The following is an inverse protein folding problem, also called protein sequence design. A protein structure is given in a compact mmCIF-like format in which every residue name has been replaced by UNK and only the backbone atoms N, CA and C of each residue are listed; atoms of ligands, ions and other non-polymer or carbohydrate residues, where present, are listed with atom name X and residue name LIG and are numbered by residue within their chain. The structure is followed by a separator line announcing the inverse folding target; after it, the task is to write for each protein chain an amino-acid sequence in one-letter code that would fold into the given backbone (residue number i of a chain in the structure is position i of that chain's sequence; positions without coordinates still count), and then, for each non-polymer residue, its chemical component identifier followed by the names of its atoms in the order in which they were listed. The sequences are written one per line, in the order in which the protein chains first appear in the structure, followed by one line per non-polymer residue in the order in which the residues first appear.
data_IF_422675429636
#
_entry.id   IF_422675429636
#
_cell.length_a   1.000
_cell.length_b   1.000
_cell.length_c   1.000
_cell.angle_alpha   90.00
_cell.angle_beta   90.00
_cell.angle_gamma   90.00
#
_symmetry.space_group_name_H-M   'P 1'
#
loop_
_entity.id
_entity.type
_entity.pdbx_description
1 polymer ?
#
# COMPACT_ATOMS: atom_id res chain seq x y z
N UNK A 1 -4.34 -0.24 27.63
CA UNK A 1 -4.66 -0.20 26.12
C UNK A 1 -3.49 -0.17 25.54
N UNK A 2 -2.73 -1.42 25.00
CA UNK A 2 -2.19 -2.27 24.27
C UNK A 2 -1.52 -1.51 23.20
N UNK A 3 -0.67 -0.18 22.69
CA UNK A 3 -0.34 0.39 21.53
C UNK A 3 0.55 -0.72 20.53
N UNK A 4 -0.25 -1.43 19.76
CA UNK A 4 0.22 -2.10 18.69
C UNK A 4 1.66 -2.10 18.21
N UNK A 5 2.68 -2.89 18.32
CA UNK A 5 4.11 -2.83 18.13
C UNK A 5 5.01 -2.11 16.83
N UNK A 6 3.75 -1.39 16.14
CA UNK A 6 4.31 -0.92 14.38
C UNK A 6 4.94 0.75 14.99
N UNK A 7 4.50 1.00 16.08
CA UNK A 7 4.85 2.66 16.55
C UNK A 7 6.13 2.83 16.56
N UNK A 8 7.54 1.51 16.38
CA UNK A 8 8.85 1.88 16.50
C UNK A 8 9.18 1.95 15.28
N UNK A 9 8.73 1.47 13.98
CA UNK A 9 9.35 1.99 12.83
C UNK A 9 8.92 2.87 12.44
N UNK A 10 10.13 4.07 12.49
CA UNK A 10 9.69 5.58 12.29
C UNK A 10 9.16 5.87 10.33
N UNK A 11 8.07 6.14 9.73
CA UNK A 11 8.13 6.38 8.65
C UNK A 11 8.26 7.98 8.53
N UNK A 12 9.76 8.13 7.44
CA UNK A 12 9.44 9.92 7.33
C UNK A 12 8.34 10.25 6.96
N UNK A 13 7.91 12.11 7.77
CA UNK A 13 7.00 12.52 7.83
C UNK A 13 6.72 13.45 6.50
N UNK A 14 7.11 13.21 5.67
CA UNK A 14 7.08 13.89 4.72
C UNK A 14 6.04 13.67 3.31
N UNK A 15 5.51 13.98 2.55
CA UNK A 15 4.56 13.81 1.62
C UNK A 15 3.28 13.10 1.93
N UNK A 16 1.85 13.27 1.70
CA UNK A 16 0.32 12.67 2.07
C UNK A 16 1.07 11.28 2.12
N UNK A 17 1.27 10.59 3.25
CA UNK A 17 1.71 8.77 3.68
C UNK A 17 0.87 8.61 4.38
N UNK A 18 0.62 6.97 4.13
CA UNK A 18 -0.03 6.17 4.91
C UNK A 18 0.17 4.92 4.97
N UNK A 19 -0.02 4.61 6.06
CA UNK A 19 0.69 3.20 6.65
C UNK A 19 -0.52 2.11 6.16
N UNK A 20 -0.11 0.85 5.83
CA UNK A 20 -0.76 -0.41 5.48
C UNK A 20 0.05 -1.77 5.97
N UNK A 21 -0.92 -2.68 6.19
CA UNK A 21 -0.64 -4.15 6.18
C UNK A 21 -1.78 -4.99 5.40
N UNK A 22 -1.34 -5.73 5.30
CA UNK A 22 -2.03 -7.26 4.91
C UNK A 22 -1.68 -8.54 5.59
N UNK A 23 -2.48 -9.05 6.07
CA UNK A 23 -2.58 -10.42 6.81
C UNK A 23 -2.35 -11.09 5.84
N UNK A 24 -1.72 -12.60 5.17
CA UNK A 24 -1.81 -13.00 4.38
C UNK A 24 -2.20 -14.29 4.65
N UNK A 25 -2.69 -14.65 5.85
CA UNK A 25 -3.82 -16.06 5.99
C UNK A 25 -5.04 -15.51 5.09
N UNK A 26 -5.46 -14.18 5.99
CA UNK A 26 -7.29 -13.85 6.13
C UNK A 26 -7.01 -12.78 4.70
N UNK A 27 -6.47 -12.11 4.27
CA UNK A 27 -6.18 -11.16 2.98
C UNK A 27 -6.55 -9.97 3.64
N UNK A 28 -6.89 -9.76 5.22
CA UNK A 28 -7.60 -8.59 5.74
C UNK A 28 -6.24 -7.38 5.61
N UNK A 29 -7.10 -6.15 5.00
CA UNK A 29 -6.38 -4.83 5.13
C UNK A 29 -6.52 -4.04 6.36
N UNK A 30 -5.62 -3.90 6.72
CA UNK A 30 -5.28 -2.29 7.96
C UNK A 30 -4.89 -1.29 7.54
N UNK A 31 -5.15 0.03 7.14
CA UNK A 31 -5.04 0.80 6.74
C UNK A 31 -5.29 2.20 8.06
N UNK A 32 -3.81 3.08 7.97
CA UNK A 32 -4.04 4.47 8.61
C UNK A 32 -4.74 5.43 7.76
N UNK A 33 -5.88 6.54 8.33
CA UNK A 33 -6.00 7.31 8.02
C UNK A 33 -5.78 8.03 6.60
N UNK A 34 -4.22 7.83 6.69
CA UNK A 34 -3.85 8.96 5.39
C UNK A 34 -4.11 7.98 4.10
N UNK A 35 -3.46 6.10 3.97
CA UNK A 35 -4.23 5.68 3.47
C UNK A 35 -5.60 5.62 2.46
N UNK A 36 -6.99 5.56 3.46
CA UNK A 36 -8.02 6.63 3.02
C UNK A 36 -8.14 7.52 2.20
N UNK A 37 -7.40 8.58 2.76
CA UNK A 37 -7.27 10.05 2.33
C UNK A 37 -6.28 9.43 0.64
N UNK A 38 -5.32 8.76 0.50
CA UNK A 38 -4.76 8.84 -0.90
C UNK A 38 -6.06 7.45 -1.79
N UNK A 39 -7.18 6.99 -1.30
CA UNK A 39 -7.80 6.44 -1.84
C UNK A 39 -9.24 7.05 -2.38
N UNK A 40 -9.25 8.47 -1.91
CA UNK A 40 -10.48 9.23 -1.38
C UNK A 40 -11.61 9.05 -1.03
N UNK A 41 -11.27 7.78 0.14
CA UNK A 41 -12.45 6.80 0.54
C UNK A 41 -12.57 7.47 2.54
N UNK A 42 -14.24 7.68 2.61
CA UNK A 42 -14.31 8.40 4.05
C UNK A 42 -13.58 7.26 4.71
N UNK A 43 -12.53 7.80 6.08
CA UNK A 43 -11.77 7.18 7.38
C UNK A 43 -13.08 6.07 8.05
N UNK A 44 -12.16 4.55 7.82
CA UNK A 44 -13.07 3.61 8.84
C UNK A 44 -14.38 2.83 8.01
N UNK A 45 -14.19 3.43 6.79
CA UNK A 45 -15.34 2.29 6.11
C UNK A 45 -14.72 0.70 5.77
N UNK A 46 -15.03 -0.02 6.00
CA UNK A 46 -14.70 -1.11 5.79
C UNK A 46 -13.65 -1.60 4.65
N UNK A 47 -13.04 -2.23 4.66
CA UNK A 47 -11.69 -2.48 3.15
C UNK A 47 -11.99 -3.79 2.99
N UNK A 48 -12.36 -4.12 1.76
CA UNK A 48 -12.28 -5.25 1.18
C UNK A 48 -10.90 -5.39 0.38
N UNK A 49 -9.62 -6.26 0.16
CA UNK A 49 -8.68 -6.21 -0.45
C UNK A 49 -9.62 -6.13 -2.39
N UNK A 50 -10.06 -6.83 -2.70
CA UNK A 50 -10.21 -7.34 -3.98
C UNK A 50 -10.97 -6.39 -4.79
N UNK A 51 -11.56 -5.17 -3.60
CA UNK A 51 -12.70 -4.17 -4.31
C UNK A 51 -11.61 -2.96 -4.11
N UNK A 52 -10.48 -3.09 -3.23
CA UNK A 52 -9.36 -2.22 -3.22
C UNK A 52 -8.78 -2.21 -4.34
N UNK A 53 -7.97 -3.60 -4.90
CA UNK A 53 -7.39 -3.63 -5.92
C UNK A 53 -8.36 -3.16 -7.41
N UNK A 54 -9.21 -3.26 -7.43
CA UNK A 54 -10.00 -2.36 -8.79
C UNK A 54 -10.02 -0.93 -8.94
N UNK A 55 -9.53 -0.28 -7.68
CA UNK A 55 -9.36 0.82 -7.54
C UNK A 55 -7.77 1.10 -8.53
N UNK A 56 -6.58 0.02 -8.83
CA UNK A 56 -5.73 0.30 -9.55
C UNK A 56 -6.14 0.24 -11.04
N UNK A 57 -5.57 0.67 -11.87
CA UNK A 57 -5.64 1.15 -13.19
C UNK A 57 -4.65 -0.71 -13.49
N UNK A 58 -5.16 -0.62 -14.96
CA UNK A 58 -4.70 -2.05 -15.36
C UNK A 58 -3.51 -3.23 -15.28
N UNK A 59 -2.94 -1.95 -15.73
CA UNK A 59 -1.27 -2.20 -15.99
C UNK A 59 -0.79 -1.76 -14.08
N UNK A 60 -0.81 -1.33 -13.52
CA UNK A 60 -0.58 -0.74 -12.00
C UNK A 60 -0.75 -1.85 -11.45
N UNK A 61 -2.52 -2.74 -11.56
CA UNK A 61 -2.40 -3.76 -10.83
C UNK A 61 -2.25 -4.96 -11.03
N UNK A 62 -2.00 -5.34 -12.04
CA UNK A 62 -1.01 -6.58 -12.76
C UNK A 62 0.67 -6.64 -12.17
N UNK A 63 1.09 -5.26 -12.53
CA UNK A 63 2.58 -4.67 -11.60
C UNK A 63 2.82 -5.45 -10.13
N UNK A 64 1.41 -4.79 -9.68
CA UNK A 64 1.49 -5.17 -8.20
C UNK A 64 1.23 -6.11 -7.77
N UNK A 65 0.43 -7.32 -8.20
CA UNK A 65 0.34 -8.60 -8.04
C UNK A 65 1.52 -9.53 -8.68
N UNK A 66 2.04 -9.50 -9.55
CA UNK A 66 3.71 -9.49 -10.07
C UNK A 66 4.51 -9.28 -8.57
N UNK A 67 4.66 -8.61 -8.10
CA UNK A 67 5.34 -8.13 -7.06
C UNK A 67 5.18 -8.64 -5.87
N UNK A 68 3.79 -8.70 -5.31
CA UNK A 68 2.97 -9.11 -4.22
C UNK A 68 3.52 -10.70 -4.12
N UNK A 69 3.36 -11.24 -5.36
CA UNK A 69 3.32 -12.72 -5.31
C UNK A 69 4.61 -13.14 -5.30
N UNK A 70 6.06 -12.32 -5.86
CA UNK A 70 7.22 -12.49 -5.28
C UNK A 70 8.15 -12.28 -4.05
N UNK A 71 7.28 -11.05 -3.74
CA UNK A 71 7.54 -10.60 -2.16
C UNK A 71 7.22 -11.57 -0.98
N UNK A 72 6.37 -12.65 -1.55
CA UNK A 72 5.49 -13.86 -0.52
C UNK A 72 6.04 -14.91 -0.49
N UNK A 73 6.91 -14.75 -2.38
CA UNK A 73 7.44 -16.42 -2.38
C UNK A 73 8.62 -16.59 -1.84
N UNK A 74 9.39 -14.69 -2.23
CA UNK A 74 11.24 -14.78 -2.04
C UNK A 74 11.17 -14.06 -0.10
N UNK A 75 10.22 -13.69 -0.06
CA UNK A 75 10.29 -12.98 1.39
C UNK A 75 10.86 -11.67 1.19
N UNK A 76 11.15 -10.78 0.40
CA UNK A 76 11.63 -9.63 0.20
C UNK A 76 11.16 -8.53 -0.25
N UNK A 77 10.96 -7.39 0.08
CA UNK A 77 10.29 -6.02 -0.07
C UNK A 77 10.33 -5.42 -1.67
N UNK A 78 9.20 -4.85 -1.45
CA UNK A 78 9.50 -4.15 -2.72
C UNK A 78 9.05 -2.40 -2.75
N UNK A 79 9.52 -1.59 -3.90
CA UNK A 79 9.35 -0.19 -3.97
C UNK A 79 8.33 -0.42 -5.31
N UNK A 80 7.55 0.64 -5.73
CA UNK A 80 6.85 0.59 -6.91
C UNK A 80 5.89 1.65 -6.98
N UNK A 81 5.81 2.37 -8.43
CA UNK A 81 4.83 3.40 -8.23
C UNK A 81 3.31 2.52 -9.25
N UNK A 82 2.31 3.28 -8.66
CA UNK A 82 1.76 2.77 -9.10
C UNK A 82 0.02 3.50 -9.35
N UNK A 83 -0.63 3.80 -10.65
CA UNK A 83 -1.81 4.71 -10.81
C UNK A 83 -2.83 4.07 -10.36
N UNK A 84 -4.05 4.78 -9.31
CA UNK A 84 -5.01 4.75 -9.12
C UNK A 84 -6.31 5.40 -9.34
N UNK A 85 -7.57 5.54 -9.64
CA UNK A 85 -8.37 6.13 -10.11
C UNK A 85 -9.28 6.65 -8.63
N UNK A 86 -8.91 7.83 -8.11
CA UNK A 86 -9.92 8.32 -7.29
C UNK A 86 -11.06 9.48 -7.70
N UNK A 87 -12.01 9.32 -7.80
CA UNK A 87 -13.23 9.60 -8.47
C UNK A 87 -12.72 9.79 -9.99
N UNK A 88 -13.37 10.92 -10.43
CA UNK A 88 -13.16 10.79 -11.98
C UNK A 88 -11.39 11.36 -12.47
N UNK A 89 -10.53 11.26 -11.35
CA UNK A 89 -9.07 11.48 -11.28
C UNK A 89 -7.67 10.70 -11.24
N UNK A 90 -7.07 10.57 -12.00
CA UNK A 90 -5.64 9.52 -11.50
C UNK A 90 -4.83 10.33 -10.50
N UNK A 91 -4.50 9.40 -9.37
CA UNK A 91 -3.15 9.60 -8.56
C UNK A 91 -2.10 8.80 -8.87
N UNK A 92 -0.83 9.06 -8.54
CA UNK A 92 0.00 8.30 -8.51
C UNK A 92 0.63 8.29 -7.17
N UNK A 93 0.76 6.98 -6.56
CA UNK A 93 0.93 6.27 -5.36
C UNK A 93 2.52 5.52 -5.59
N UNK A 94 3.12 6.02 -4.70
CA UNK A 94 4.13 5.16 -4.26
C UNK A 94 4.09 3.91 -3.35
N UNK A 95 4.09 2.77 -3.38
CA UNK A 95 4.03 1.38 -2.88
C UNK A 95 5.19 1.15 -2.02
N UNK A 96 5.50 0.93 -0.77
CA UNK A 96 7.08 0.65 -0.27
C UNK A 96 6.04 -0.50 0.82
N UNK A 97 6.80 -1.71 0.68
CA UNK A 97 6.74 -3.18 0.94
C UNK A 97 7.57 -3.66 1.84
N UNK A 98 7.16 -4.89 2.91
CA UNK A 98 7.77 -4.93 3.56
C UNK A 98 7.33 -5.99 4.08
N UNK A 99 8.26 -7.70 4.05
CA UNK A 99 7.62 -8.86 4.42
C UNK A 99 7.53 -9.35 5.61
N UNK A 100 6.70 -9.59 6.84
CA UNK A 100 7.01 -10.27 7.72
C UNK A 100 7.07 -11.90 7.78
N UNK A 101 7.52 -12.72 8.65
CA UNK A 101 8.33 -14.08 8.13
C UNK A 101 8.06 -14.38 9.75
N UNK A 102 7.57 -15.89 9.87
CA UNK A 102 7.65 -16.91 11.14
C UNK A 102 7.62 -17.77 10.43
N UNK A 103 9.03 -18.77 10.85
CA UNK A 103 9.25 -20.10 10.72
C UNK A 103 9.73 -19.87 9.29
N UNK A 104 10.25 -19.04 8.55
CA UNK A 104 10.29 -19.24 7.43
C UNK A 104 9.42 -18.98 6.22
N UNK A 105 8.33 -18.91 6.57
CA UNK A 105 6.75 -18.51 6.04
C UNK A 105 6.62 -16.61 5.96
N UNK A 106 6.26 -16.53 5.11
CA UNK A 106 5.46 -14.99 4.90
C UNK A 106 4.46 -14.72 5.56
N UNK A 107 3.61 -14.16 6.71
CA UNK A 107 2.99 -14.08 7.63
C UNK A 107 2.22 -13.17 6.94
N UNK A 108 2.67 -11.84 6.84
CA UNK A 108 2.42 -10.26 6.91
C UNK A 108 2.91 -9.39 5.86
N UNK A 109 2.35 -8.96 5.16
CA UNK A 109 3.00 -7.67 4.25
C UNK A 109 2.54 -6.20 4.91
N UNK A 110 3.09 -5.27 5.13
CA UNK A 110 2.89 -4.18 5.58
C UNK A 110 3.77 -2.98 4.91
N UNK A 111 3.74 -1.61 4.88
CA UNK A 111 4.61 -0.49 4.73
C UNK A 111 3.55 0.76 4.46
N UNK A 112 4.34 1.31 3.45
CA UNK A 112 3.78 2.63 3.41
C UNK A 112 3.23 3.07 2.00
N UNK A 113 2.41 4.20 1.21
CA UNK A 113 2.11 4.36 0.75
C UNK A 113 1.98 5.98 0.55
N UNK A 114 2.32 6.55 -0.70
CA UNK A 114 2.96 8.09 -0.49
C UNK A 114 1.95 8.80 -1.62
N UNK A 115 1.79 9.95 -2.00
CA UNK A 115 1.42 10.18 -3.17
C UNK A 115 2.51 11.22 -3.58
N UNK A 116 2.84 10.56 -5.06
CA UNK A 116 4.06 10.70 -6.17
C UNK A 116 3.26 11.51 -7.12
N UNK A 117 2.13 12.02 -7.07
CA UNK A 117 1.79 12.55 -8.56
C UNK A 117 2.58 14.17 -8.94
N UNK A 118 2.81 14.86 -7.34
CA UNK A 118 3.79 16.09 -8.36
C UNK A 118 4.93 15.63 -8.42
N UNK A 119 5.72 14.51 -8.15
CA UNK A 119 7.01 14.29 -8.44
C UNK A 119 6.67 13.50 -9.81
N UNK A 120 5.31 13.38 -10.54
CA UNK A 120 5.53 12.66 -12.10
C UNK A 120 5.01 13.65 -12.79
N UNK A 121 4.68 14.52 -12.63
CA UNK A 121 4.07 15.82 -13.47
C UNK A 121 5.42 16.59 -13.58
N UNK A 122 6.26 16.66 -12.72
CA UNK A 122 7.17 17.46 -13.09
C UNK A 122 8.42 16.77 -13.74
N UNK A 123 8.08 15.47 -14.40
CA UNK A 123 9.10 14.65 -14.90
C UNK A 123 8.75 14.77 -16.30
N UNK A 124 7.60 14.66 -16.90
CA UNK A 124 6.93 14.95 -17.78
C UNK A 124 6.43 16.13 -18.53
N UNK A 125 7.03 17.09 -17.96
CA UNK A 125 7.34 18.86 -18.41
C UNK A 125 8.45 19.21 -19.08
#
# INVERSE_FOLDING_TARGET
MCRPRWADHAVPAASASGLWQCDLATEQLVWSDGVYDLFGLPRGVAIDRAAMLERYLPESRIAMECHRVAAIRDKTGFTMDAQIRVGDAVRWIRIVAYVESVDGAAVRLFGAKYDVTAERVLIAA
#
